data_IF_093895757859
#
_entry.id   IF_093895757859
#
_cell.length_a   1.000
_cell.length_b   1.000
_cell.length_c   1.000
_cell.angle_alpha   90.00
_cell.angle_beta   90.00
_cell.angle_gamma   90.00
#
_symmetry.space_group_name_H-M   'P 1'
#
loop_
_entity.id
_entity.type
_entity.pdbx_description
1 polymer ?
#
# COMPACT_ATOMS: atom_id res chain seq x y z
N UNK A 1 -19.89 -12.22 18.65
CA UNK A 1 -21.43 -11.21 19.14
C UNK A 1 -20.45 -10.49 20.34
N UNK A 2 -19.84 -10.98 21.57
CA UNK A 2 -19.64 -10.52 22.55
C UNK A 2 -18.24 -9.58 22.30
N UNK A 3 -17.69 -9.50 21.56
CA UNK A 3 -15.96 -8.13 21.27
C UNK A 3 -16.55 -7.31 20.44
N UNK A 4 -17.62 -7.57 19.74
CA UNK A 4 -17.83 -6.23 18.89
C UNK A 4 -18.94 -5.13 19.88
N UNK A 5 -19.91 -6.02 20.73
CA UNK A 5 -20.38 -5.56 21.70
C UNK A 5 -19.56 -4.73 22.68
N UNK A 6 -18.48 -5.43 22.85
CA UNK A 6 -17.44 -4.05 23.89
C UNK A 6 -17.31 -3.25 23.53
N UNK A 7 -16.63 -3.94 22.41
CA UNK A 7 -15.81 -2.55 21.39
C UNK A 7 -16.80 -1.18 21.49
N UNK A 8 -17.96 -1.68 20.98
CA UNK A 8 -18.72 -0.49 20.91
C UNK A 8 -18.89 0.06 22.61
N UNK A 9 -19.74 -0.65 22.88
CA UNK A 9 -19.46 -0.09 24.68
C UNK A 9 -18.13 0.58 25.03
N UNK A 10 -16.62 0.29 24.87
CA UNK A 10 -15.93 1.18 24.93
C UNK A 10 -16.02 2.61 24.38
N UNK A 11 -16.01 2.73 23.23
CA UNK A 11 -16.27 3.65 22.19
C UNK A 11 -17.57 4.65 22.48
N UNK A 12 -18.42 4.14 23.51
CA UNK A 12 -19.33 4.93 23.78
C UNK A 12 -19.12 5.74 25.19
N UNK A 13 -18.25 5.27 26.14
CA UNK A 13 -17.33 6.06 27.20
C UNK A 13 -16.14 6.74 26.91
N UNK A 14 -16.51 6.78 24.98
CA UNK A 14 -15.54 8.51 25.11
C UNK A 14 -14.09 8.23 24.91
N UNK A 15 -13.53 6.19 24.60
CA UNK A 15 -12.35 6.18 24.98
C UNK A 15 -11.38 6.96 23.76
N UNK A 16 -10.39 6.90 23.81
CA UNK A 16 -9.12 7.35 22.91
C UNK A 16 -8.79 6.43 21.68
N UNK A 17 -9.38 6.60 19.95
CA UNK A 17 -9.84 5.79 19.54
C UNK A 17 -8.32 5.56 18.77
N UNK A 18 -7.17 6.65 18.70
CA UNK A 18 -5.93 6.74 18.09
C UNK A 18 -5.19 6.50 18.79
N UNK A 19 -5.37 5.50 20.26
CA UNK A 19 -4.05 5.07 20.94
C UNK A 19 -3.00 4.56 20.27
N UNK A 20 -2.12 4.52 20.22
CA UNK A 20 -1.18 3.62 19.68
C UNK A 20 -0.55 2.49 21.03
N UNK A 21 0.39 1.57 20.45
CA UNK A 21 1.13 0.71 21.10
C UNK A 21 2.51 1.01 21.20
N UNK A 22 3.30 0.12 21.82
CA UNK A 22 5.12 0.39 21.43
C UNK A 22 5.61 0.22 20.06
N UNK A 23 4.88 -0.25 18.96
CA UNK A 23 5.31 0.18 18.00
C UNK A 23 4.42 1.06 16.94
N UNK A 24 3.75 2.38 17.38
CA UNK A 24 3.23 3.29 17.23
C UNK A 24 1.62 2.59 16.53
N UNK A 25 1.26 1.40 16.49
CA UNK A 25 0.30 0.72 16.29
C UNK A 25 -1.55 0.98 16.66
N UNK A 26 -1.71 1.55 15.70
CA UNK A 26 -3.45 1.83 16.50
C UNK A 26 -4.57 0.73 16.21
N UNK A 27 -5.57 0.90 17.08
CA UNK A 27 -6.46 0.19 16.80
C UNK A 27 -6.87 -0.71 15.57
N UNK A 28 -6.71 0.59 14.48
CA UNK A 28 -7.19 0.17 13.27
C UNK A 28 -5.59 -0.41 12.12
N UNK A 29 -4.82 -0.42 12.78
CA UNK A 29 -3.45 -1.02 12.38
C UNK A 29 -3.83 -2.97 12.21
N UNK A 30 -3.99 -2.87 14.27
CA UNK A 30 -4.41 -4.29 14.51
C UNK A 30 -5.58 -4.85 13.83
N UNK A 31 -6.31 -3.89 13.47
CA UNK A 31 -7.83 -4.51 12.65
C UNK A 31 -7.45 -5.02 11.30
N UNK A 32 -6.37 -4.09 10.39
CA UNK A 32 -6.02 -4.47 9.17
C UNK A 32 -4.78 -5.95 9.39
N UNK A 33 -4.34 -6.13 10.08
CA UNK A 33 -3.50 -7.08 10.44
C UNK A 33 -4.03 -8.43 10.28
N UNK A 34 -4.58 -8.35 10.95
CA UNK A 34 -5.81 -9.27 12.68
C UNK A 34 -7.24 -9.87 10.84
N UNK A 35 -7.49 -8.77 9.38
CA UNK A 35 -8.19 -9.13 8.68
C UNK A 35 -9.58 -9.09 9.39
N UNK A 36 -10.00 -7.99 10.71
CA UNK A 36 -10.96 -7.76 11.39
C UNK A 36 -12.02 -6.65 10.57
N UNK A 37 -12.69 -6.82 9.61
CA UNK A 37 -13.79 -6.15 8.30
C UNK A 37 -14.41 -5.44 9.85
N UNK A 38 -15.15 -5.77 10.02
CA UNK A 38 -15.88 -5.56 10.99
C UNK A 38 -15.91 -4.43 12.47
N UNK A 39 -14.27 -4.63 13.19
CA UNK A 39 -13.74 -3.58 13.54
C UNK A 39 -13.54 -2.84 13.21
N UNK A 40 -12.47 -2.89 11.78
CA UNK A 40 -12.29 -1.85 10.94
C UNK A 40 -13.23 -0.71 10.47
N UNK A 41 -14.15 -1.34 10.25
CA UNK A 41 -15.77 -0.48 9.98
C UNK A 41 -16.04 0.33 10.81
N UNK A 42 -16.04 -0.14 12.11
CA UNK A 42 -16.43 0.25 13.30
C UNK A 42 -15.48 1.70 13.59
N UNK A 43 -14.55 1.28 13.78
CA UNK A 43 -12.99 2.19 13.87
C UNK A 43 -13.50 3.74 12.87
N UNK A 44 -13.85 2.95 11.98
CA UNK A 44 -13.96 4.21 10.70
C UNK A 44 -15.23 5.26 10.59
N UNK A 45 -16.06 4.25 10.83
CA UNK A 45 -17.26 5.53 11.14
C UNK A 45 -17.34 5.81 12.66
N UNK A 46 -16.66 6.10 13.37
CA UNK A 46 -16.06 6.46 14.68
C UNK A 46 -15.01 7.74 14.67
N UNK A 47 -14.76 7.77 13.48
CA UNK A 47 -13.77 8.83 13.26
C UNK A 47 -12.34 8.59 13.71
N UNK A 48 -12.14 7.10 13.21
CA UNK A 48 -9.98 6.67 13.49
C UNK A 48 -9.68 8.01 12.45
N UNK A 49 -8.23 8.09 12.80
CA UNK A 49 -7.47 8.62 11.74
C UNK A 49 -6.74 7.14 10.97
N UNK A 50 -7.53 7.21 9.50
CA UNK A 50 -6.61 6.06 8.92
C UNK A 50 -4.82 6.77 8.12
N UNK A 51 -4.45 7.95 8.89
CA UNK A 51 -3.13 8.32 8.34
C UNK A 51 -1.92 8.15 8.87
N UNK A 52 -2.95 7.69 10.41
CA UNK A 52 -1.58 7.40 11.56
C UNK A 52 -0.68 6.33 10.87
N UNK A 53 0.52 6.82 11.03
CA UNK A 53 1.56 5.81 10.52
C UNK A 53 1.83 4.78 11.85
N UNK A 54 2.24 3.33 12.15
CA UNK A 54 3.67 3.00 12.68
C UNK A 54 4.83 3.25 12.64
N UNK A 55 5.85 2.55 13.07
CA UNK A 55 7.28 2.53 13.38
C UNK A 55 7.87 2.74 12.05
N UNK A 56 7.24 1.72 11.23
CA UNK A 56 7.97 1.49 9.32
C UNK A 56 7.64 2.90 8.77
N UNK A 57 6.56 3.61 9.19
CA UNK A 57 5.89 5.12 8.85
C UNK A 57 4.85 4.40 7.93
N UNK A 58 4.18 3.23 7.60
CA UNK A 58 3.57 2.52 7.07
C UNK A 58 1.80 2.81 7.53
N UNK A 59 1.37 3.59 6.95
CA UNK A 59 -0.58 3.72 6.58
C UNK A 59 -1.01 2.51 7.29
N UNK A 60 -2.47 2.72 7.35
CA UNK A 60 -3.35 1.88 7.25
C UNK A 60 -3.60 1.12 5.73
N UNK A 61 -3.75 2.57 5.22
CA UNK A 61 -3.72 1.70 3.32
C UNK A 61 -2.53 1.26 2.88
N UNK A 62 -1.31 1.69 3.25
CA UNK A 62 0.31 0.86 2.85
C UNK A 62 0.20 -0.51 3.58
N UNK A 63 -0.63 -0.32 4.83
CA UNK A 63 -0.30 -2.54 4.90
C UNK A 63 -1.31 -3.17 4.60
N UNK A 64 -2.69 -2.44 4.10
CA UNK A 64 -3.83 -3.17 3.33
C UNK A 64 -3.09 -3.46 1.62
N UNK A 65 -2.76 -2.36 1.20
CA UNK A 65 -2.04 -3.05 -0.13
C UNK A 65 -0.88 -3.83 -0.03
N UNK A 66 -0.24 -3.69 1.21
CA UNK A 66 1.12 -4.63 1.26
C UNK A 66 0.43 -5.97 1.83
N UNK A 67 -0.76 -6.10 2.29
CA UNK A 67 -1.00 -7.63 2.22
C UNK A 67 -2.39 -7.95 1.23
N UNK A 68 -2.61 -6.96 0.29
CA UNK A 68 -3.47 -7.34 -0.47
C UNK A 68 -4.89 -7.82 -0.41
N UNK A 69 -5.40 -6.79 0.68
CA UNK A 69 -6.65 -6.74 1.31
C UNK A 69 -7.26 -6.00 0.76
N UNK A 70 -7.61 -6.36 -0.78
CA UNK A 70 -8.67 -5.53 -1.74
C UNK A 70 -9.83 -4.76 -1.45
N UNK A 71 -10.49 -5.51 -0.31
CA UNK A 71 -11.82 -5.01 0.26
C UNK A 71 -11.84 -3.58 0.93
N UNK A 72 -10.47 -3.95 1.64
CA UNK A 72 -10.18 -3.45 2.58
C UNK A 72 -9.23 -2.10 2.21
N UNK A 73 -8.46 -2.03 1.51
CA UNK A 73 -8.59 -0.56 0.73
C UNK A 73 -9.05 -0.40 -0.06
N UNK A 74 -10.73 -0.88 -1.09
CA UNK A 74 -11.72 -0.49 -0.96
C UNK A 74 -12.42 0.39 0.19
N UNK A 75 -12.76 0.07 1.42
CA UNK A 75 -13.21 0.54 2.33
C UNK A 75 -12.56 2.26 2.60
N UNK A 76 -11.17 1.98 2.63
CA UNK A 76 -10.33 2.77 3.28
C UNK A 76 -10.13 4.07 2.59
N UNK A 77 -10.09 3.83 1.37
CA UNK A 77 -10.11 4.65 -0.39
C UNK A 77 -11.85 5.57 -0.19
N UNK A 78 -12.53 4.75 0.55
CA UNK A 78 -14.00 5.59 0.78
C UNK A 78 -14.40 6.13 1.69
N UNK A 79 -13.41 6.15 2.61
CA UNK A 79 -13.21 7.30 3.56
C UNK A 79 -13.20 8.64 2.83
N UNK A 80 -12.62 8.95 1.77
CA UNK A 80 -11.75 10.14 0.96
C UNK A 80 -10.77 10.76 2.24
N UNK A 81 -10.72 10.45 3.15
CA UNK A 81 -9.47 11.23 4.24
C UNK A 81 -8.48 10.77 4.18
N UNK A 82 -7.85 9.46 3.72
CA UNK A 82 -6.82 8.91 3.76
C UNK A 82 -5.97 9.17 2.53
N UNK A 83 -4.41 9.80 2.78
CA UNK A 83 -3.49 9.95 1.86
C UNK A 83 -3.06 9.26 1.10
N UNK A 84 -3.19 9.05 -0.26
CA UNK A 84 -3.39 8.25 -1.16
C UNK A 84 -1.73 7.75 -1.01
N UNK A 85 -0.88 8.86 -1.06
CA UNK A 85 0.58 8.45 -1.76
C UNK A 85 1.39 8.87 -0.16
N UNK A 86 0.83 8.47 0.73
CA UNK A 86 1.38 8.57 2.04
C UNK A 86 2.67 7.21 1.74
N UNK A 87 3.85 7.79 1.93
CA UNK A 87 4.87 6.41 1.80
C UNK A 87 5.78 5.85 3.12
N UNK A 88 5.85 5.11 3.26
CA UNK A 88 6.78 4.18 4.21
C UNK A 88 8.14 5.13 4.44
N UNK A 89 8.94 4.69 5.23
CA UNK A 89 10.45 4.80 5.72
C UNK A 89 11.24 4.67 4.84
N UNK A 90 10.49 3.87 3.74
CA UNK A 90 11.80 3.53 2.73
C UNK A 90 11.13 4.84 1.44
N UNK A 91 10.50 5.07 1.44
CA UNK A 91 9.63 6.08 0.73
C UNK A 91 8.54 5.29 -0.60
N UNK A 92 8.64 4.27 -0.25
CA UNK A 92 7.64 3.40 -0.63
C UNK A 92 6.02 3.26 -0.57
N UNK A 93 5.60 4.05 -2.02
CA UNK A 93 4.40 4.38 -1.72
C UNK A 93 3.08 3.15 -1.48
N UNK A 94 1.72 3.77 -1.82
CA UNK A 94 1.17 2.45 -1.26
C UNK A 94 0.77 1.36 -2.63
N UNK A 95 0.77 2.29 -3.71
CA UNK A 95 1.21 1.91 -5.12
C UNK A 95 2.36 1.12 -5.47
N UNK A 96 3.53 1.60 -5.36
CA UNK A 96 4.78 0.53 -5.15
C UNK A 96 4.79 -0.30 -4.40
N UNK A 97 4.78 -0.63 -3.15
CA UNK A 97 4.09 -1.66 -2.66
C UNK A 97 3.02 -2.56 -3.26
N UNK A 98 1.67 -2.61 -3.97
CA UNK A 98 0.96 -3.45 -4.72
C UNK A 98 1.26 -3.76 -5.05
N UNK A 99 2.27 -3.37 -6.21
CA UNK A 99 3.17 -3.85 -7.58
C UNK A 99 4.31 -4.60 -6.68
N UNK A 100 4.50 -4.25 -5.83
CA UNK A 100 5.80 -5.44 -5.15
C UNK A 100 5.02 -6.58 -4.44
N UNK A 101 4.25 -6.43 -4.13
CA UNK A 101 3.02 -7.95 -4.23
C UNK A 101 2.19 -8.65 -5.50
N UNK A 102 2.18 -8.21 -6.32
CA UNK A 102 1.65 -8.75 -7.68
C UNK A 102 0.78 -8.00 -7.59
N UNK A 103 -0.37 -7.51 -6.84
CA UNK A 103 -1.80 -7.51 -6.34
C UNK A 103 -2.41 -6.08 -7.41
N UNK A 104 -2.72 -6.85 -8.89
CA UNK A 104 -3.47 -6.25 -10.01
C UNK A 104 -4.46 -5.27 -9.62
N UNK A 105 -5.53 -5.83 -8.73
CA UNK A 105 -6.85 -5.65 -8.31
C UNK A 105 -6.14 -3.82 -7.68
N UNK A 106 -5.49 -4.26 -6.38
CA UNK A 106 -5.34 -3.03 -5.33
C UNK A 106 -4.78 -2.03 -6.60
N UNK A 107 -3.15 -2.22 -7.49
CA UNK A 107 -3.18 -1.25 -8.61
C UNK A 107 -3.97 -0.60 -8.92
N UNK A 108 -5.23 -0.91 -10.00
CA UNK A 108 -6.40 -0.77 -10.71
C UNK A 108 -7.34 0.16 -9.91
N UNK A 109 -7.15 -0.11 -8.61
CA UNK A 109 -7.98 0.43 -7.41
C UNK A 109 -7.23 2.37 -7.22
N UNK A 110 -5.67 1.94 -6.93
CA UNK A 110 -4.80 3.02 -6.64
C UNK A 110 -4.95 4.17 -7.68
N UNK A 111 -4.90 3.58 -9.37
CA UNK A 111 -5.08 4.14 -10.30
C UNK A 111 -6.60 5.11 -10.36
N UNK A 112 -7.02 4.43 -10.11
CA UNK A 112 -8.53 4.94 -10.39
C UNK A 112 -8.84 6.22 -9.18
N UNK A 113 -8.45 5.98 -7.98
CA UNK A 113 -8.23 6.84 -7.23
C UNK A 113 -7.46 8.06 -7.10
N UNK A 114 -6.41 7.92 -8.41
CA UNK A 114 -5.50 9.11 -9.18
C UNK A 114 -4.43 8.96 -8.60
N UNK A 115 -3.85 8.45 -7.53
CA UNK A 115 -3.21 7.86 -6.97
C UNK A 115 -1.42 8.61 -7.53
N UNK A 116 -0.35 8.73 -7.04
CA UNK A 116 0.87 8.89 -8.05
C UNK A 116 1.59 8.21 -8.33
N UNK A 117 1.31 8.04 -9.87
CA UNK A 117 2.07 6.87 -10.84
C UNK A 117 3.56 6.38 -10.75
N UNK A 118 3.51 8.16 -10.79
CA UNK A 118 5.29 8.29 -10.75
C UNK A 118 6.31 8.10 -9.64
N UNK A 119 5.70 8.14 -8.10
CA UNK A 119 6.14 8.39 -6.95
C UNK A 119 7.56 7.42 -6.98
N UNK A 120 8.73 7.86 -6.42
CA UNK A 120 9.98 7.09 -6.12
C UNK A 120 10.39 6.79 -4.67
N UNK A 121 10.77 5.56 -4.41
CA UNK A 121 11.15 5.17 -3.21
C UNK A 121 12.95 5.73 -2.94
N UNK A 122 13.50 5.26 -2.04
CA UNK A 122 15.11 5.75 -1.62
C UNK A 122 15.93 5.36 -2.70
N UNK A 123 15.46 4.70 -3.32
CA UNK A 123 16.59 3.67 -4.27
C UNK A 123 16.70 4.78 -6.22
N UNK A 124 14.91 5.55 -6.14
CA UNK A 124 14.67 5.78 -7.28
C UNK A 124 13.65 4.80 -7.86
N UNK A 125 13.27 3.87 -7.29
CA UNK A 125 12.79 3.16 -8.32
C UNK A 125 10.83 3.47 -8.25
N UNK A 126 10.15 3.41 -9.32
CA UNK A 126 8.98 3.95 -9.67
C UNK A 126 8.46 2.34 -9.45
N UNK A 127 7.18 2.73 -9.35
CA UNK A 127 5.63 1.27 -9.45
C UNK A 127 6.24 0.73 -10.84
N UNK A 128 6.67 1.16 -11.50
CA UNK A 128 7.20 0.48 -12.95
C UNK A 128 7.77 -0.48 -12.93
N UNK A 129 9.12 0.34 -12.36
CA UNK A 129 10.43 -0.61 -12.15
C UNK A 129 10.34 -1.53 -11.08
N UNK A 130 9.33 -1.65 -9.93
CA UNK A 130 8.81 -2.59 -8.92
C UNK A 130 8.83 -4.06 -10.00
N UNK A 131 7.61 -3.55 -10.91
CA UNK A 131 6.64 -4.49 -11.97
C UNK A 131 7.31 -4.74 -12.68
N UNK A 132 8.17 -4.17 -12.95
CA UNK A 132 9.20 -4.66 -14.37
C UNK A 132 10.24 -6.19 -13.24
N UNK A 133 10.34 -5.38 -12.24
CA UNK A 133 11.48 -6.51 -11.58
C UNK A 133 10.57 -7.46 -10.82
N UNK A 134 9.50 -7.46 -10.78
CA UNK A 134 8.42 -8.58 -10.38
C UNK A 134 7.57 -9.72 -11.53
N UNK A 135 8.22 -8.98 -12.78
CA UNK A 135 8.28 -9.75 -13.69
C UNK A 135 6.01 -9.69 -13.65
N UNK A 136 5.22 -9.17 -13.13
CA UNK A 136 4.14 -8.76 -13.29
C UNK A 136 4.04 -7.92 -14.64
N UNK A 137 3.70 -8.57 -15.58
CA UNK A 137 3.06 -8.23 -17.02
C UNK A 137 1.58 -7.35 -17.04
N UNK A 138 0.98 -7.77 -16.26
CA UNK A 138 -0.59 -7.15 -16.70
C UNK A 138 0.14 -6.18 -15.48
N UNK A 139 0.53 -5.68 -14.39
CA UNK A 139 0.41 -4.47 -13.69
C UNK A 139 1.27 -4.02 -14.44
N UNK A 140 2.65 -4.18 -15.35
CA UNK A 140 3.65 -3.13 -16.23
C UNK A 140 2.27 -2.43 -17.14
N UNK A 141 1.22 -3.50 -18.13
CA UNK A 141 0.34 -2.95 -18.91
C UNK A 141 -0.46 -2.05 -18.26
N UNK A 142 -1.03 -2.17 -17.29
CA UNK A 142 -2.13 -1.27 -16.50
C UNK A 142 -1.18 0.26 -16.02
N UNK A 143 0.22 0.00 -15.49
CA UNK A 143 0.93 1.16 -15.15
C UNK A 143 1.31 2.22 -16.55
N UNK A 144 1.51 1.24 -17.56
CA UNK A 144 1.70 1.67 -18.80
C UNK A 144 0.78 2.72 -19.70
N UNK A 145 -0.71 1.82 -19.29
CA UNK A 145 -2.14 2.86 -20.15
C UNK A 145 -2.53 3.84 -19.00
N UNK A 146 -2.01 3.82 -18.16
CA UNK A 146 -2.11 4.72 -16.80
C UNK A 146 -1.17 6.01 -16.98
N UNK A 147 -0.65 6.24 -18.15
CA UNK A 147 0.14 7.20 -18.50
C UNK A 147 1.50 6.99 -17.26
N UNK A 148 2.47 6.51 -16.82
CA UNK A 148 3.48 6.60 -16.01
C UNK A 148 4.58 6.64 -17.26
N UNK A 149 5.65 7.48 -16.53
CA UNK A 149 6.94 8.13 -17.29
C UNK A 149 7.59 6.69 -17.37
N UNK A 150 7.32 6.06 -18.53
CA UNK A 150 8.47 5.02 -19.08
C UNK A 150 10.14 4.97 -18.84
N UNK A 151 10.40 6.13 -18.64
CA UNK A 151 11.44 6.97 -18.65
C UNK A 151 12.66 7.80 -18.00
N UNK A 152 11.55 7.05 -16.79
CA UNK A 152 11.96 7.88 -15.21
C UNK A 152 13.44 6.25 -15.11
N UNK A 153 13.96 7.52 -14.48
CA UNK A 153 15.43 6.70 -14.32
C UNK A 153 15.67 6.65 -12.40
N UNK A 154 16.10 5.23 -12.23
CA UNK A 154 16.18 5.02 -10.69
C UNK A 154 17.61 5.83 -10.16
N UNK A 155 18.12 5.97 -8.74
CA UNK A 155 19.51 6.18 -8.65
C UNK A 155 20.62 5.72 -9.28
N UNK A 156 20.65 4.58 -9.86
CA UNK A 156 21.99 4.34 -10.86
C UNK A 156 21.81 4.59 -11.99
N UNK A 157 20.42 6.11 -12.93
CA UNK A 157 20.13 6.40 -13.88
C UNK A 157 19.81 5.56 -15.10
N UNK A 158 19.38 3.80 -14.64
CA UNK A 158 18.64 2.76 -14.85
C UNK A 158 17.46 3.33 -15.16
N UNK A 159 16.48 2.93 -16.41
CA UNK A 159 15.25 2.75 -16.97
C UNK A 159 13.86 1.64 -16.40
N UNK A 160 13.43 1.43 -16.30
CA UNK A 160 12.61 0.01 -16.11
C UNK A 160 12.55 -0.76 -17.43
N UNK A 161 13.20 -0.49 -18.64
CA UNK A 161 13.78 -0.98 -19.45
C UNK A 161 15.09 -1.74 -19.63
N UNK A 162 15.85 -0.87 -18.59
CA UNK A 162 16.88 -1.32 -18.65
C UNK A 162 17.16 -2.23 -17.56
N UNK A 163 16.28 -2.29 -16.54
CA UNK A 163 16.42 -2.74 -15.21
C UNK A 163 15.85 -4.86 -15.75
N UNK A 164 14.80 -4.64 -16.58
CA UNK A 164 13.98 -5.49 -17.62
C UNK A 164 15.23 -6.63 -18.02
N UNK A 165 16.62 -5.74 -18.74
CA UNK A 165 17.23 -6.91 -19.57
C UNK A 165 18.51 -7.11 -18.86
N UNK A 166 18.97 -6.72 -17.72
CA UNK A 166 19.52 -7.05 -16.73
C UNK A 166 18.69 -8.33 -16.18
N UNK A 167 18.11 -8.10 -15.22
CA UNK A 167 16.92 -9.19 -14.44
C UNK A 167 17.00 -10.67 -15.64
N UNK A 168 16.60 -10.29 -17.24
CA UNK A 168 16.39 -11.48 -18.02
C UNK A 168 18.03 -12.35 -18.22
N UNK A 169 19.21 -11.07 -18.33
CA UNK A 169 20.73 -12.14 -18.13
C UNK A 169 21.10 -12.99 -16.81
N UNK A 170 20.44 -12.29 -15.57
CA UNK A 170 20.82 -12.78 -14.32
C UNK A 170 19.95 -14.34 -14.08
N UNK A 171 18.77 -14.14 -14.51
CA UNK A 171 18.20 -15.64 -14.66
C UNK A 171 18.53 -16.75 -15.46
N UNK A 172 19.06 -16.29 -16.61
CA UNK A 172 19.61 -17.52 -17.36
C UNK A 172 20.81 -17.64 -17.02
N UNK A 173 21.73 -17.36 -16.55
CA UNK A 173 23.28 -17.89 -15.44
C UNK A 173 22.92 -18.92 -14.42
N UNK A 174 21.67 -18.75 -14.07
CA UNK A 174 20.95 -19.33 -11.99
C UNK A 174 20.27 -20.69 -12.58
N UNK A 175 19.96 -20.93 -14.11
CA UNK A 175 19.54 -22.30 -14.25
C UNK A 175 20.39 -23.27 -15.18
N UNK A 176 21.26 -23.49 -14.17
CA UNK A 176 22.75 -24.00 -15.00
C UNK A 176 23.16 -25.14 -13.58
#
# INVERSE_FOLDING_TARGET
MGYIEIMQLLISYNCEINVCDNYNQTPLHLAIYSYQKTCLELLISNGCDVNICDLDGQTSLFIACKKGHVDIVEIILNTNLCDIDKSDNNQDSPLAIACAYGCKSIVELLILRKCNVNSVNKYGLSPLHIAVLGDYMEIVQTLIESGCDINLCNANKQTPLFVHVIGVFVQQFNCC
#
